data_IF_160470472396
#
_entry.id   IF_160470472396
#
_cell.length_a   1.000
_cell.length_b   1.000
_cell.length_c   1.000
_cell.angle_alpha   90.00
_cell.angle_beta   90.00
_cell.angle_gamma   90.00
#
_symmetry.space_group_name_H-M   'P 1'
#
loop_
_entity.id
_entity.type
_entity.pdbx_description
1 polymer ?
#
# COMPACT_ATOMS: atom_id res chain seq x y z
N UNK A 1 0.08 17.36 27.29
CA UNK A 1 -0.88 16.89 27.51
C UNK A 1 -0.75 16.09 29.07
N UNK A 2 -1.58 15.96 30.16
CA UNK A 2 -1.55 15.90 31.22
C UNK A 2 -1.36 14.41 31.50
N UNK A 3 -0.84 13.55 32.20
CA UNK A 3 -0.54 12.14 32.74
C UNK A 3 -2.20 11.48 32.77
N UNK A 4 -3.01 12.31 32.83
CA UNK A 4 -4.36 11.62 33.37
C UNK A 4 -4.92 11.69 31.81
N UNK A 5 -4.85 12.14 30.80
CA UNK A 5 -5.18 12.20 29.10
C UNK A 5 -4.53 11.07 28.78
N UNK A 6 -2.79 10.54 29.01
CA UNK A 6 -2.75 9.38 28.75
C UNK A 6 -3.13 8.08 29.39
N UNK A 7 -3.57 8.07 30.60
CA UNK A 7 -3.45 7.01 31.80
C UNK A 7 -5.39 6.89 30.98
N UNK A 8 -6.04 7.89 30.36
CA UNK A 8 -7.41 6.95 30.05
C UNK A 8 -7.24 6.55 29.15
N UNK A 9 -6.05 6.11 28.31
CA UNK A 9 -5.62 5.02 27.05
C UNK A 9 -5.26 3.53 27.37
N UNK A 10 -4.80 3.59 28.16
CA UNK A 10 -4.74 2.17 29.06
C UNK A 10 -5.75 1.65 29.41
N UNK A 11 -5.65 0.29 28.74
CA UNK A 11 -6.67 -0.75 28.11
C UNK A 11 -7.62 -0.61 26.91
N UNK A 12 -7.23 0.54 26.39
CA UNK A 12 -7.98 0.81 25.15
C UNK A 12 -7.55 -0.47 23.92
N UNK A 13 -7.84 -1.12 22.99
CA UNK A 13 -7.11 -2.10 21.89
C UNK A 13 -8.21 -1.57 20.54
N UNK A 14 -7.59 -1.56 19.42
CA UNK A 14 -7.95 -1.45 18.43
C UNK A 14 -7.35 -3.24 16.91
N UNK A 15 -8.22 -3.19 16.16
CA UNK A 15 -7.50 -3.76 14.67
C UNK A 15 -7.40 -3.08 14.08
N UNK A 16 -6.45 -2.73 12.94
CA UNK A 16 -6.64 -1.92 11.43
C UNK A 16 -6.05 -3.20 10.39
N UNK A 17 -7.20 -3.27 9.62
CA UNK A 17 -6.48 -3.66 8.12
C UNK A 17 -6.47 -2.88 7.14
N UNK A 18 -5.24 -3.08 6.47
CA UNK A 18 -5.10 -2.47 5.34
C UNK A 18 -4.49 -2.94 4.15
N UNK A 19 -4.89 -3.10 2.86
CA UNK A 19 -4.67 -3.70 1.63
C UNK A 19 -3.18 -3.55 1.33
N UNK A 20 -2.97 -4.18 0.32
CA UNK A 20 -1.59 -4.41 -0.79
C UNK A 20 -2.31 -3.34 -1.35
N UNK A 21 -0.90 -2.71 -1.86
CA UNK A 21 -1.04 -1.58 -3.27
C UNK A 21 0.08 -2.08 -4.21
N UNK A 22 -0.50 -1.28 -5.08
CA UNK A 22 0.18 -1.10 -6.44
C UNK A 22 0.78 -0.08 -6.90
N UNK A 23 1.66 0.50 -6.67
CA UNK A 23 1.95 1.77 -7.19
C UNK A 23 2.79 1.81 -8.50
N UNK A 24 2.48 3.27 -9.36
CA UNK A 24 3.32 3.27 -10.31
C UNK A 24 2.09 3.34 -11.71
N UNK A 25 1.42 2.07 -11.80
CA UNK A 25 0.48 1.84 -13.07
C UNK A 25 1.64 2.15 -13.89
N UNK A 26 2.44 1.85 -14.34
CA UNK A 26 3.41 2.31 -15.48
C UNK A 26 3.78 3.93 -15.80
N UNK A 27 2.82 4.40 -16.48
CA UNK A 27 3.15 5.90 -16.55
C UNK A 27 2.95 7.02 -15.19
N UNK A 28 2.00 6.43 -14.34
CA UNK A 28 1.56 7.07 -13.00
C UNK A 28 3.12 7.10 -12.09
N UNK A 29 4.07 6.90 -12.73
CA UNK A 29 5.37 7.11 -11.47
C UNK A 29 5.25 7.90 -10.37
N UNK A 30 5.28 7.32 -9.06
CA UNK A 30 5.09 8.50 -8.09
C UNK A 30 3.76 9.40 -7.97
N UNK A 31 2.49 8.55 -8.57
CA UNK A 31 1.17 9.37 -8.80
C UNK A 31 -0.14 8.54 -8.57
N UNK A 32 0.28 7.36 -9.33
CA UNK A 32 -0.98 6.31 -8.94
C UNK A 32 -0.49 5.10 -8.46
N UNK A 33 -1.59 4.91 -7.56
CA UNK A 33 -1.99 3.75 -6.64
C UNK A 33 -3.12 3.11 -6.54
N UNK A 34 -2.81 1.55 -6.87
CA UNK A 34 -4.19 0.99 -6.75
C UNK A 34 -4.18 -0.29 -5.51
N UNK A 35 -5.02 -0.26 -4.70
CA UNK A 35 -5.37 -1.00 -3.52
C UNK A 35 -5.99 -2.50 -4.19
N UNK A 36 -5.22 -3.71 -3.53
CA UNK A 36 -6.30 -4.91 -4.06
C UNK A 36 -5.86 -5.45 -3.13
N UNK A 37 -7.10 -6.90 -2.43
CA UNK A 37 -7.62 -7.34 -1.97
C UNK A 37 -6.93 -8.51 -0.96
N UNK A 38 -5.23 -8.19 -1.49
CA UNK A 38 -4.76 -9.11 0.03
C UNK A 38 -4.23 -7.85 1.25
N UNK A 39 -4.40 -8.36 2.65
CA UNK A 39 -4.78 -7.48 3.89
C UNK A 39 -3.80 -7.77 4.79
N UNK A 40 -3.06 -6.40 5.14
CA UNK A 40 -2.36 -6.70 6.57
C UNK A 40 -3.52 -6.42 7.87
N UNK A 41 -3.12 -7.22 9.01
CA UNK A 41 -3.87 -7.04 9.92
C UNK A 41 -3.15 -6.63 11.18
N UNK A 42 -3.54 -5.44 11.99
CA UNK A 42 -2.64 -4.56 12.93
C UNK A 42 -3.44 -4.18 14.14
N UNK A 43 -3.42 -5.37 15.45
CA UNK A 43 -4.16 -4.67 16.56
C UNK A 43 -3.06 -4.34 17.45
N UNK A 44 -3.37 -3.10 18.33
CA UNK A 44 -2.66 -2.85 19.07
C UNK A 44 -3.60 -2.25 20.26
N UNK A 45 -3.13 -2.69 21.64
CA UNK A 45 -3.48 -2.24 22.78
C UNK A 45 -2.56 -1.69 23.67
N UNK A 46 -2.95 -0.60 24.45
CA UNK A 46 -2.54 -0.12 25.33
C UNK A 46 -2.44 -0.66 26.94
N UNK A 47 -1.43 -1.56 26.79
CA UNK A 47 -1.37 -2.18 28.20
C UNK A 47 -0.38 -1.53 29.45
N UNK A 48 -0.02 -0.29 29.36
CA UNK A 48 0.20 0.64 30.61
C UNK A 48 0.52 2.30 30.12
N UNK A 49 1.24 2.70 31.03
CA UNK A 49 1.88 3.99 30.99
C UNK A 49 3.18 3.89 32.06
N UNK A 50 4.43 4.25 31.43
CA UNK A 50 5.61 4.83 31.57
C UNK A 50 5.79 6.16 32.60
N UNK A 51 6.73 5.93 33.42
CA UNK A 51 6.83 7.29 34.05
C UNK A 51 7.48 8.67 32.89
N UNK A 52 6.89 9.63 33.62
CA UNK A 52 7.47 10.72 32.86
C UNK A 52 8.96 11.03 32.42
N UNK A 53 9.09 10.94 31.02
CA UNK A 53 10.42 11.02 30.19
C UNK A 53 11.17 9.69 30.36
N UNK A 54 10.01 8.24 30.48
CA UNK A 54 10.99 7.35 30.31
C UNK A 54 10.28 6.53 28.79
N UNK A 55 9.91 5.82 27.73
CA UNK A 55 9.67 5.16 27.40
C UNK A 55 8.76 4.02 27.80
N UNK A 56 7.86 3.63 27.39
CA UNK A 56 6.89 2.26 27.49
C UNK A 56 7.85 1.88 26.94
N UNK A 57 7.03 0.16 27.71
CA UNK A 57 7.81 -1.41 26.97
C UNK A 57 6.78 -1.59 26.01
N UNK A 58 7.21 -2.07 24.58
CA UNK A 58 6.49 -2.78 23.75
C UNK A 58 7.33 -3.96 23.36
N UNK A 59 5.83 -4.83 23.35
CA UNK A 59 5.65 -6.23 22.83
C UNK A 59 5.41 -6.17 21.53
N UNK A 60 5.70 -6.85 20.64
CA UNK A 60 5.20 -7.09 19.17
C UNK A 60 5.33 -8.51 18.37
N UNK A 61 4.16 -9.21 18.70
CA UNK A 61 4.47 -10.31 17.68
C UNK A 61 3.74 -10.89 16.04
N UNK A 62 5.21 -10.70 15.43
CA UNK A 62 4.83 -10.83 14.14
C UNK A 62 4.64 -12.49 13.57
N UNK A 63 3.45 -12.62 12.75
CA UNK A 63 2.52 -13.58 12.09
C UNK A 63 3.03 -13.24 10.39
N UNK A 64 2.96 -14.68 9.87
CA UNK A 64 3.18 -14.53 8.43
C UNK A 64 4.55 -13.98 8.10
N UNK A 65 4.44 -13.48 6.81
CA UNK A 65 5.50 -12.48 6.08
C UNK A 65 6.57 -11.92 6.90
N UNK A 66 7.73 -11.94 6.57
CA UNK A 66 8.79 -11.02 7.61
C UNK A 66 9.05 -11.80 9.53
N UNK A 67 8.20 -12.68 9.87
CA UNK A 67 8.16 -13.74 10.73
C UNK A 67 9.47 -13.53 11.42
N UNK A 68 10.66 -14.17 10.75
CA UNK A 68 11.61 -13.98 11.08
C UNK A 68 12.63 -13.27 10.67
N UNK A 69 12.45 -11.88 9.80
CA UNK A 69 12.86 -10.66 9.42
C UNK A 69 12.91 -9.42 10.03
N UNK A 70 11.19 -9.35 10.32
CA UNK A 70 11.15 -7.88 11.17
C UNK A 70 11.33 -7.65 12.35
N UNK A 71 12.02 -6.15 12.80
CA UNK A 71 11.97 -6.07 14.32
C UNK A 71 11.02 -6.19 15.37
N UNK A 72 10.96 -6.82 16.43
CA UNK A 72 10.17 -7.47 17.33
C UNK A 72 9.82 -5.88 18.46
N UNK A 73 10.56 -5.35 18.26
CA UNK A 73 10.73 -4.06 19.20
C UNK A 73 10.37 -2.90 18.74
N UNK A 74 10.50 -1.08 19.28
CA UNK A 74 10.22 0.11 18.41
C UNK A 74 10.83 0.24 17.21
N UNK A 75 11.86 -0.63 17.20
CA UNK A 75 12.43 -0.58 15.56
C UNK A 75 11.53 -0.95 14.12
N UNK A 76 10.69 -1.16 14.41
CA UNK A 76 9.60 -1.91 13.66
C UNK A 76 8.80 -0.59 13.32
N UNK A 77 8.28 -0.55 12.16
CA UNK A 77 8.14 0.76 11.53
C UNK A 77 6.54 1.05 12.04
N UNK A 78 5.84 0.21 12.25
CA UNK A 78 4.33 0.29 12.57
C UNK A 78 4.02 1.04 14.37
N UNK A 79 5.28 0.77 14.79
CA UNK A 79 5.29 0.96 16.62
C UNK A 79 5.44 2.58 16.30
N UNK A 80 6.47 2.90 15.75
CA UNK A 80 6.89 4.51 15.58
C UNK A 80 5.32 5.40 14.77
N UNK A 81 4.65 4.49 13.71
CA UNK A 81 3.83 4.94 13.20
C UNK A 81 2.50 5.11 14.20
N UNK A 82 2.10 4.25 15.06
CA UNK A 82 1.31 4.27 16.16
C UNK A 82 1.30 5.49 17.14
N UNK A 83 2.94 5.89 17.47
CA UNK A 83 3.03 7.20 17.94
C UNK A 83 2.59 8.54 17.51
N UNK A 84 3.08 8.29 16.06
CA UNK A 84 2.60 9.89 15.35
C UNK A 84 0.65 9.66 14.76
N UNK A 85 0.55 8.55 14.86
CA UNK A 85 -1.02 8.62 14.75
C UNK A 85 -1.74 9.34 16.12
N UNK A 86 -1.21 9.02 17.23
CA UNK A 86 -1.61 9.30 18.29
C UNK A 86 -1.16 10.75 18.45
N UNK A 87 -0.35 11.60 17.73
CA UNK A 87 0.30 12.59 17.79
C UNK A 87 -0.68 13.47 16.86
N UNK A 88 -1.32 13.17 15.79
CA UNK A 88 -1.83 13.64 14.62
C UNK A 88 -3.23 14.38 15.25
N UNK A 89 -3.59 12.77 15.99
CA UNK A 89 -4.85 12.93 16.40
C UNK A 89 -5.14 13.91 18.12
N UNK A 90 -3.85 14.48 18.21
CA UNK A 90 -4.02 15.70 19.46
C UNK A 90 -3.60 14.76 20.91
N UNK A 91 -2.79 13.68 20.57
CA UNK A 91 -2.38 12.41 22.17
C UNK A 91 -0.55 12.90 21.80
N UNK A 92 0.42 14.13 22.05
CA UNK A 92 1.29 14.05 21.91
C UNK A 92 1.98 13.11 23.38
N UNK A 93 3.34 13.05 23.13
CA UNK A 93 3.88 11.78 23.97
C UNK A 93 3.84 10.43 24.34
N UNK A 94 2.62 10.22 23.10
CA UNK A 94 2.79 8.44 22.71
C UNK A 94 3.54 7.36 23.27
N UNK A 95 4.60 8.08 22.84
CA UNK A 95 6.03 7.06 23.55
C UNK A 95 6.23 6.52 24.48
N UNK A 96 5.30 7.24 25.59
CA UNK A 96 5.59 7.11 26.85
C UNK A 96 4.22 5.53 27.20
N UNK A 97 3.50 5.30 26.44
CA UNK A 97 2.55 4.48 26.39
C UNK A 97 3.10 3.08 26.38
N UNK A 98 2.53 1.94 27.02
CA UNK A 98 2.87 0.31 26.84
C UNK A 98 2.35 -0.08 25.59
N UNK A 99 2.52 -0.68 24.90
CA UNK A 99 2.22 -1.59 23.88
C UNK A 99 2.43 -2.89 23.38
N UNK A 100 0.86 -3.34 23.32
CA UNK A 100 1.24 -4.52 23.15
C UNK A 100 0.67 -4.82 21.99
N UNK A 101 1.61 -5.14 20.42
CA UNK A 101 1.25 -5.60 19.48
C UNK A 101 1.06 -6.46 18.47
N UNK A 102 -0.04 -7.14 17.76
CA UNK A 102 0.00 -8.35 17.01
C UNK A 102 0.15 -7.82 15.16
N UNK A 103 0.73 -8.19 14.51
CA UNK A 103 1.19 -8.27 13.27
C UNK A 103 0.64 -9.48 12.29
N UNK A 104 -0.25 -9.18 11.38
CA UNK A 104 -0.79 -10.45 10.88
C UNK A 104 -0.18 -10.18 9.31
N UNK A 105 1.05 -10.17 9.27
CA UNK A 105 1.35 -9.84 7.40
C UNK A 105 1.05 -10.92 6.46
N UNK A 106 0.07 -10.92 5.78
CA UNK A 106 0.01 -11.41 4.56
C UNK A 106 0.26 -10.95 3.20
N UNK A 107 1.23 -9.68 3.19
CA UNK A 107 1.72 -9.19 1.53
C UNK A 107 3.01 -9.35 1.43
N UNK A 108 3.27 -10.19 0.88
CA UNK A 108 4.66 -10.01 0.47
C UNK A 108 5.59 -9.05 0.69
N UNK A 109 7.07 -9.38 1.46
CA UNK A 109 7.69 -8.28 1.12
C UNK A 109 9.23 -7.93 0.21
N UNK A 110 9.13 -6.88 0.25
CA UNK A 110 10.13 -6.32 -0.98
C UNK A 110 9.57 -6.92 -2.43
N UNK A 111 8.44 -6.97 -2.50
CA UNK A 111 7.82 -7.45 -3.94
C UNK A 111 7.20 -6.12 -4.60
N UNK A 112 7.00 -4.98 -4.45
CA UNK A 112 6.25 -4.09 -4.81
C UNK A 112 5.02 -3.79 -4.65
N UNK A 113 4.76 -4.46 -3.20
CA UNK A 113 3.05 -4.72 -3.28
C UNK A 113 2.78 -3.76 -2.04
N UNK A 114 3.27 -2.61 -1.67
CA UNK A 114 3.53 -2.20 -0.25
C UNK A 114 3.04 -2.14 0.74
N UNK A 115 4.30 -3.46 1.53
CA UNK A 115 4.01 -3.83 2.45
C UNK A 115 4.17 -2.96 3.59
N UNK A 116 5.61 -2.28 3.39
CA UNK A 116 5.85 -0.79 4.45
C UNK A 116 5.06 0.06 4.55
N UNK A 117 3.92 0.32 3.16
CA UNK A 117 3.01 1.56 3.56
C UNK A 117 2.14 0.68 3.97
N UNK A 118 1.73 -0.22 4.03
CA UNK A 118 0.62 -0.89 4.56
C UNK A 118 0.45 -0.68 5.80
N UNK A 119 2.16 -1.57 6.80
CA UNK A 119 2.56 -1.34 8.16
C UNK A 119 2.61 0.08 8.46
N UNK A 120 2.89 1.02 8.06
CA UNK A 120 2.79 2.31 8.05
C UNK A 120 1.56 3.22 8.54
N UNK A 121 0.69 2.74 7.17
CA UNK A 121 -0.62 3.11 7.60
C UNK A 121 -1.63 2.84 8.97
N UNK A 122 -1.75 1.03 8.81
CA UNK A 122 -2.06 0.38 9.92
C UNK A 122 -1.46 1.11 10.91
N UNK A 123 -0.74 1.43 11.35
CA UNK A 123 -0.08 2.06 12.72
C UNK A 123 -0.06 3.59 12.82
N UNK A 124 -0.32 4.17 11.70
CA UNK A 124 -0.81 5.88 11.82
C UNK A 124 -2.80 5.60 12.60
N UNK A 125 -3.37 4.85 11.63
CA UNK A 125 -4.75 4.55 12.13
C UNK A 125 -5.49 4.36 13.59
N UNK A 126 -4.36 2.89 13.59
CA UNK A 126 -4.33 2.62 14.98
C UNK A 126 -3.93 3.36 15.85
N UNK A 127 -3.16 4.36 16.01
CA UNK A 127 -2.54 5.39 17.11
C UNK A 127 -3.79 6.13 16.89
N UNK A 128 -4.23 7.20 15.92
CA UNK A 128 -5.31 8.02 16.16
C UNK A 128 -6.88 7.47 16.51
N UNK A 129 -7.45 6.02 16.02
CA UNK A 129 -8.27 5.12 16.67
C UNK A 129 -8.07 5.47 18.32
N UNK A 130 -7.00 4.87 18.45
CA UNK A 130 -6.78 4.59 20.28
C UNK A 130 -6.55 6.20 20.89
N UNK A 131 -6.28 7.28 20.10
CA UNK A 131 -6.95 8.57 20.70
C UNK A 131 -8.34 9.05 21.02
N UNK A 132 -9.25 7.88 20.15
CA UNK A 132 -10.67 8.34 20.25
C UNK A 132 -11.31 9.55 19.34
N UNK A 133 -10.32 9.34 18.12
CA UNK A 133 -10.74 10.28 17.15
C UNK A 133 -11.95 9.65 16.24
N UNK A 134 -12.23 8.19 16.42
CA UNK A 134 -13.07 7.44 15.69
C UNK A 134 -13.95 7.42 16.39
N UNK A 135 -15.00 7.72 16.09
CA UNK A 135 -16.74 7.24 16.68
C UNK A 135 -16.53 5.84 17.97
N UNK A 136 -17.39 6.00 18.73
CA UNK A 136 -17.31 4.42 19.40
C UNK A 136 -17.39 3.43 18.53
N UNK A 137 -15.63 3.02 19.47
CA UNK A 137 -14.74 1.75 18.45
C UNK A 137 -15.92 0.04 18.57
N UNK A 138 -17.40 0.33 19.49
CA UNK A 138 -18.21 -1.09 19.73
C UNK A 138 -18.96 -0.80 18.45
N UNK A 139 -18.87 0.24 17.54
CA UNK A 139 -20.07 0.15 16.15
C UNK A 139 -19.37 -0.17 15.08
N UNK A 140 -18.33 -0.92 15.18
CA UNK A 140 -17.58 -0.90 13.91
C UNK A 140 -17.55 -2.31 12.66
N UNK A 141 -17.54 -2.09 11.64
CA UNK A 141 -17.05 -1.71 10.87
C UNK A 141 -17.24 -0.52 9.78
N UNK A 142 -16.05 0.09 8.91
CA UNK A 142 -16.52 1.10 8.22
C UNK A 142 -15.35 1.57 7.71
N UNK A 143 -14.74 1.76 6.50
CA UNK A 143 -14.02 2.62 5.62
C UNK A 143 -13.54 3.70 6.17
N UNK A 144 -12.21 4.23 6.31
CA UNK A 144 -11.41 5.26 6.62
C UNK A 144 -12.38 6.32 6.53
N UNK A 145 -12.70 6.73 5.12
CA UNK A 145 -13.91 7.70 5.10
C UNK A 145 -14.87 8.19 5.71
N UNK A 146 -15.74 6.70 6.38
CA UNK A 146 -16.95 7.39 7.20
C UNK A 146 -16.24 6.77 8.73
N UNK A 147 -14.95 7.17 9.27
CA UNK A 147 -14.72 6.59 10.68
C UNK A 147 -13.95 7.94 10.89
N UNK A 148 -12.92 8.57 9.94
CA UNK A 148 -12.42 10.05 10.72
C UNK A 148 -12.66 10.77 10.10
N UNK A 149 -12.48 11.88 10.51
CA UNK A 149 -12.62 13.31 10.06
C UNK A 149 -11.59 13.73 9.27
N UNK A 150 -12.61 14.12 7.97
CA UNK A 150 -11.16 14.81 6.52
C UNK A 150 -10.32 15.21 7.17
N UNK A 151 -9.70 16.64 7.71
CA UNK A 151 -8.72 17.54 8.02
C UNK A 151 -7.91 15.96 9.16
N UNK A 152 -8.30 15.19 9.81
CA UNK A 152 -7.26 14.13 10.35
C UNK A 152 -6.73 13.23 9.34
N UNK A 153 -7.72 12.69 8.19
CA UNK A 153 -7.43 11.69 7.56
C UNK A 153 -6.21 12.46 6.52
N UNK A 154 -6.55 13.70 6.50
CA UNK A 154 -5.43 14.93 5.77
C UNK A 154 -3.99 14.57 6.03
N UNK A 155 -4.51 14.94 7.88
CA UNK A 155 -2.82 14.59 8.16
C UNK A 155 -1.99 13.38 8.56
N UNK A 156 -3.20 12.34 8.60
CA UNK A 156 -2.64 10.77 8.04
C UNK A 156 -1.48 10.75 7.20
N UNK A 157 -2.32 10.79 6.18
CA UNK A 157 -2.00 11.09 4.45
C UNK A 157 -0.68 11.76 4.56
N UNK A 158 -0.37 13.17 4.91
CA UNK A 158 0.63 13.63 4.83
C UNK A 158 1.77 12.66 5.75
N UNK A 159 1.02 12.44 6.44
CA UNK A 159 2.57 11.87 7.81
C UNK A 159 2.61 10.46 6.83
N UNK A 160 2.38 9.98 6.22
CA UNK A 160 2.70 8.78 5.38
C UNK A 160 3.09 8.83 4.20
N UNK A 161 2.88 9.73 3.68
CA UNK A 161 3.77 10.70 2.41
C UNK A 161 5.01 11.10 2.93
N UNK A 162 5.36 11.68 4.02
CA UNK A 162 6.77 12.17 4.59
C UNK A 162 7.40 10.84 5.10
N UNK A 163 6.86 9.99 5.78
CA UNK A 163 7.73 8.53 5.49
C UNK A 163 8.45 8.08 4.29
N UNK A 164 7.56 7.86 3.44
CA UNK A 164 7.68 7.17 2.27
C UNK A 164 8.18 7.78 0.98
N UNK A 165 8.12 9.40 1.15
CA UNK A 165 8.63 10.41 0.17
C UNK A 165 7.92 9.91 -1.41
N UNK A 166 7.45 9.22 -1.33
CA UNK A 166 6.13 9.10 -2.51
C UNK A 166 4.22 8.79 -1.83
N UNK A 167 3.43 9.06 -2.27
CA UNK A 167 2.28 9.38 -1.86
C UNK A 167 0.68 7.80 -2.47
N UNK A 168 1.63 7.71 -3.99
CA UNK A 168 0.93 6.80 -4.70
C UNK A 168 0.70 5.20 -3.47
N UNK A 169 1.30 4.55 -2.93
CA UNK A 169 0.91 3.51 -2.13
C UNK A 169 0.26 4.11 -0.93
N UNK A 170 0.56 5.09 -0.19
CA UNK A 170 -0.27 5.64 0.97
C UNK A 170 -1.33 5.62 0.69
N UNK A 171 -2.06 6.61 -0.61
CA UNK A 171 -2.76 6.83 -0.71
C UNK A 171 -3.81 5.82 -1.74
N UNK A 172 -3.48 4.44 -2.15
CA UNK A 172 -4.00 3.54 -2.36
C UNK A 172 -4.37 2.78 -1.13
N UNK A 173 -3.65 2.55 -0.38
CA UNK A 173 -3.85 2.09 1.25
C UNK A 173 -4.91 2.80 2.32
N UNK A 174 -5.12 3.91 1.76
CA UNK A 174 -5.83 4.70 2.96
C UNK A 174 -6.91 4.95 2.38
N UNK A 175 -7.50 4.95 1.10
CA UNK A 175 -8.42 5.72 0.34
C UNK A 175 -9.33 4.11 -0.59
N UNK A 176 -8.46 3.27 -0.81
CA UNK A 176 -8.58 2.22 -1.70
C UNK A 176 -9.30 2.28 -2.72
N UNK A 177 -9.32 1.45 -4.00
CA UNK A 177 -9.88 1.82 -5.14
C UNK A 177 -8.22 2.12 -6.10
N UNK A 178 -8.25 2.83 -7.46
CA UNK A 178 -7.33 3.20 -7.80
C UNK A 178 -7.17 4.88 -7.70
N UNK A 179 -5.78 5.07 -6.93
CA UNK A 179 -5.92 6.60 -7.02
C UNK A 179 -5.44 7.80 -7.62
N UNK A 180 -5.20 8.68 -8.07
CA UNK A 180 -4.02 9.85 -8.44
C UNK A 180 -3.95 10.63 -7.45
N UNK A 181 -3.03 10.87 -6.71
CA UNK A 181 -2.33 11.49 -5.69
C UNK A 181 -1.11 12.49 -6.30
N UNK A 182 -1.74 14.26 -5.63
CA UNK A 182 -0.38 14.83 -6.01
C UNK A 182 0.02 16.14 -4.85
N UNK A 183 0.99 16.72 -4.99
CA UNK A 183 1.31 17.92 -3.96
C UNK A 183 0.90 18.97 -5.50
N UNK A 184 -0.26 19.84 -4.49
CA UNK A 184 -0.87 20.99 -5.31
C UNK A 184 -0.26 22.04 -4.16
N UNK A 185 0.06 23.08 -4.34
CA UNK A 185 0.85 24.26 -3.26
C UNK A 185 0.79 23.72 -2.47
N UNK A 186 1.65 22.86 -1.99
CA UNK A 186 2.12 22.16 -0.87
C UNK A 186 1.05 21.25 -0.12
N UNK A 187 0.13 21.37 -0.54
CA UNK A 187 -0.70 20.32 0.32
C UNK A 187 -0.81 19.01 -0.67
N UNK A 188 -0.84 17.88 -0.17
CA UNK A 188 -1.58 16.74 -0.78
C UNK A 188 -2.61 16.88 -1.07
N UNK A 189 -2.99 16.10 -2.37
CA UNK A 189 -3.86 15.50 -2.70
C UNK A 189 -4.18 14.25 -3.44
N UNK A 190 -5.62 13.47 -3.12
CA UNK A 190 -5.90 12.10 -3.54
C UNK A 190 -7.20 12.55 -4.34
N UNK A 191 -7.47 11.76 -5.40
CA UNK A 191 -8.55 11.29 -6.18
C UNK A 191 -8.73 10.17 -6.71
N UNK A 192 -9.71 9.39 -6.25
CA UNK A 192 -10.60 8.30 -6.68
C UNK A 192 -10.20 8.43 -8.50
N UNK A 193 -9.52 7.15 -9.11
CA UNK A 193 -10.24 6.99 -10.96
C UNK A 193 -10.87 5.89 -10.86
N UNK A 194 -12.10 5.93 -11.80
CA UNK A 194 -12.87 5.28 -11.81
C UNK A 194 -12.14 3.37 -12.76
N UNK A 195 -12.42 2.08 -11.86
CA UNK A 195 -12.13 0.68 -12.15
C UNK A 195 -13.40 0.59 -12.96
N UNK A 196 -13.02 0.11 -13.89
CA UNK A 196 -13.96 -0.76 -14.55
C UNK A 196 -14.67 -2.37 -14.28
N UNK A 197 -16.04 -2.68 -13.88
CA UNK A 197 -16.07 -3.64 -12.95
C UNK A 197 -15.33 -4.64 -13.46
N UNK A 198 -15.35 -5.02 -14.98
CA UNK A 198 -14.67 -5.95 -15.73
C UNK A 198 -13.41 -6.02 -15.72
N UNK A 199 -12.08 -4.99 -14.92
CA UNK A 199 -11.28 -5.14 -14.43
C UNK A 199 -10.88 -6.24 -13.40
N UNK A 200 -10.15 -7.20 -13.96
CA UNK A 200 -9.66 -8.43 -12.95
C UNK A 200 -8.30 -8.26 -13.09
N UNK A 201 -7.48 -7.66 -11.64
CA UNK A 201 -5.85 -7.62 -11.57
C UNK A 201 -5.81 -8.77 -11.35
N UNK A 202 -4.16 -9.88 -12.15
CA UNK A 202 -3.78 -11.12 -12.22
C UNK A 202 -2.33 -10.28 -11.83
N UNK A 203 -1.81 -10.98 -10.65
CA UNK A 203 -0.38 -10.70 -10.02
C UNK A 203 0.59 -11.70 -10.21
N UNK A 204 1.78 -11.61 -11.04
CA UNK A 204 3.13 -12.76 -10.56
C UNK A 204 3.82 -12.07 -9.83
N UNK A 205 3.86 -12.42 -8.16
CA UNK A 205 4.24 -12.72 -7.33
C UNK A 205 5.85 -13.36 -7.21
N UNK A 206 7.17 -12.85 -8.09
CA UNK A 206 7.83 -13.80 -7.97
C UNK A 206 8.84 -13.97 -6.45
N UNK A 207 9.20 -14.72 -6.74
CA UNK A 207 10.61 -15.49 -5.17
C UNK A 207 11.70 -13.84 -5.20
N UNK A 208 11.86 -13.68 -6.61
CA UNK A 208 12.72 -12.64 -6.19
C UNK A 208 12.58 -10.93 -5.60
N UNK A 209 13.53 -11.15 -5.15
CA UNK A 209 13.47 -9.56 -3.82
C UNK A 209 14.23 -8.51 -4.73
N UNK A 210 13.57 -7.23 -4.74
CA UNK A 210 13.96 -6.05 -5.13
C UNK A 210 13.82 -4.79 -4.50
N UNK A 211 15.13 -4.76 -3.55
CA UNK A 211 14.58 -3.15 -2.67
C UNK A 211 14.21 -2.40 -4.10
N UNK A 212 13.59 -1.46 -2.97
CA UNK A 212 13.03 -0.27 -3.81
C UNK A 212 13.84 0.70 -3.67
N UNK A 213 14.85 0.93 -3.08
CA UNK A 213 16.06 1.81 -2.65
C UNK A 213 17.10 1.33 -3.99
N UNK A 214 16.91 0.28 -4.48
CA UNK A 214 17.93 -0.07 -5.66
C UNK A 214 17.48 0.10 -7.01
N UNK A 215 15.91 -0.25 -6.75
CA UNK A 215 15.11 0.14 -8.06
C UNK A 215 14.54 1.74 -8.53
N UNK A 216 15.40 2.80 -7.32
CA UNK A 216 14.89 3.86 -7.75
C UNK A 216 17.06 4.68 -8.04
N UNK A 217 17.91 4.40 -7.53
CA UNK A 217 19.02 4.00 -7.84
C UNK A 217 19.47 4.00 -9.72
N UNK A 218 18.22 3.45 -10.31
CA UNK A 218 18.94 3.30 -11.84
C UNK A 218 18.13 3.72 -12.64
N UNK A 219 17.57 5.06 -11.79
CA UNK A 219 16.32 5.70 -12.77
C UNK A 219 17.56 6.90 -12.88
N UNK A 220 17.17 7.76 -14.41
CA UNK A 220 18.21 8.93 -14.54
C UNK A 220 17.36 10.13 -14.25
N UNK A 221 18.44 11.35 -13.40
CA UNK A 221 17.94 12.47 -12.91
C UNK A 221 17.36 13.62 -14.00
N UNK A 222 17.35 12.98 -15.37
CA UNK A 222 16.84 13.75 -15.90
C UNK A 222 16.43 12.91 -17.39
N UNK A 223 15.31 13.24 -17.91
CA UNK A 223 14.56 12.54 -18.90
C UNK A 223 14.37 13.11 -20.17
N UNK A 224 14.55 12.57 -21.80
CA UNK A 224 14.37 13.37 -22.45
C UNK A 224 12.83 14.00 -22.63
N UNK A 225 12.43 15.52 -23.35
CA UNK A 225 11.54 15.74 -23.34
C UNK A 225 10.09 14.89 -23.92
N UNK A 226 10.22 14.26 -25.14
CA UNK A 226 9.54 13.31 -25.51
C UNK A 226 8.78 12.64 -24.83
N UNK A 227 9.99 12.18 -23.91
CA UNK A 227 9.51 10.53 -22.92
C UNK A 227 8.40 11.33 -21.67
N UNK A 228 8.58 12.33 -21.40
CA UNK A 228 7.61 13.27 -20.58
C UNK A 228 6.71 13.47 -21.19
N UNK A 229 6.37 14.36 -22.97
CA UNK A 229 5.44 14.51 -23.19
C UNK A 229 4.30 12.85 -23.33
N UNK A 230 5.13 11.72 -23.47
CA UNK A 230 4.85 10.79 -23.83
C UNK A 230 3.54 9.86 -22.56
N UNK A 231 4.66 10.04 -21.22
CA UNK A 231 3.68 9.72 -20.32
C UNK A 231 2.48 10.57 -19.77
N UNK A 232 2.62 11.64 -19.84
CA UNK A 232 1.68 12.66 -19.51
C UNK A 232 0.49 12.83 -20.43
N UNK A 233 0.57 12.57 -22.26
CA UNK A 233 -0.15 12.16 -22.71
C UNK A 233 -0.87 10.47 -22.44
N UNK A 234 -0.35 9.51 -21.83
CA UNK A 234 -0.86 8.39 -21.52
C UNK A 234 -1.45 8.35 -20.74
N UNK A 235 -1.16 8.92 -19.33
CA UNK A 235 -1.66 8.93 -18.01
C UNK A 235 -2.82 9.89 -18.63
N UNK A 236 -2.94 11.08 -19.57
CA UNK A 236 -4.10 12.00 -19.36
C UNK A 236 -5.40 11.40 -20.25
N UNK A 237 -5.01 10.38 -21.29
CA UNK A 237 -5.57 9.50 -21.71
C UNK A 237 -6.12 8.33 -21.43
N UNK A 238 -5.28 7.52 -20.31
CA UNK A 238 -5.32 6.42 -19.80
C UNK A 238 -6.77 6.71 -19.21
N UNK A 239 -6.66 7.69 -17.82
CA UNK A 239 -7.54 8.28 -16.96
C UNK A 239 -9.22 8.34 -17.67
N UNK A 240 -9.14 9.19 -18.28
CA UNK A 240 -10.06 9.46 -19.59
C UNK A 240 -10.39 8.07 -19.66
N UNK A 241 -10.05 7.14 -20.19
CA UNK A 241 -11.00 6.03 -21.19
C UNK A 241 -11.40 5.25 -19.84
N UNK A 242 -10.41 5.04 -18.43
CA UNK A 242 -11.25 4.29 -17.54
C UNK A 242 -12.19 5.24 -16.58
N UNK A 243 -12.10 6.50 -16.73
CA UNK A 243 -13.53 7.42 -16.19
C UNK A 243 -14.72 7.20 -17.32
N UNK A 244 -14.43 6.66 -18.41
CA UNK A 244 -15.75 6.34 -19.30
C UNK A 244 -16.23 4.84 -19.50
N UNK A 245 -15.47 4.02 -18.10
CA UNK A 245 -15.50 2.84 -18.32
C UNK A 245 -15.16 1.71 -19.50
N UNK A 246 -14.08 2.23 -20.01
CA UNK A 246 -12.97 1.85 -21.44
C UNK A 246 -11.84 1.22 -20.29
N UNK A 247 -11.48 -0.32 -20.15
CA UNK A 247 -10.88 -1.01 -19.27
C UNK A 247 -9.36 -1.00 -20.17
N UNK A 248 -9.36 -0.56 -21.50
CA UNK A 248 -8.21 -0.26 -22.56
C UNK A 248 -7.70 0.92 -22.06
N UNK A 249 -8.04 1.99 -20.97
CA UNK A 249 -7.19 2.80 -20.37
C UNK A 249 -6.27 2.43 -19.50
N UNK A 250 -6.37 1.39 -18.78
CA UNK A 250 -4.75 0.25 -18.32
C UNK A 250 -4.06 0.00 -19.93
N UNK A 251 -4.38 -0.24 -20.82
CA UNK A 251 -2.64 -0.17 -21.88
C UNK A 251 -2.54 1.12 -22.27
N UNK A 252 -2.92 1.90 -22.10
CA UNK A 252 -2.41 3.68 -22.00
C UNK A 252 -1.57 3.71 -20.76
N UNK A 253 -1.88 3.43 -19.93
CA UNK A 253 -1.13 3.38 -18.39
C UNK A 253 0.18 3.09 -18.73
N UNK A 254 0.11 1.51 -18.82
CA UNK A 254 1.17 0.37 -18.90
C UNK A 254 2.20 1.43 -19.57
N UNK A 255 2.09 1.71 -20.72
CA UNK A 255 3.11 2.27 -21.73
C UNK A 255 4.21 3.40 -21.37
N UNK A 256 4.85 2.91 -20.62
CA UNK A 256 5.86 4.03 -19.47
C UNK A 256 7.09 4.07 -20.37
N UNK A 257 7.62 5.15 -20.20
CA UNK A 257 9.12 5.50 -20.50
C UNK A 257 10.35 6.45 -19.67
N UNK A 258 9.42 6.60 -18.59
CA UNK A 258 10.08 7.36 -17.05
C UNK A 258 10.68 6.21 -16.25
N UNK A 259 10.14 4.61 -15.92
CA UNK A 259 11.04 3.90 -15.15
C UNK A 259 11.01 2.82 -14.99
N UNK A 260 10.16 1.99 -16.13
CA UNK A 260 9.97 0.80 -16.26
C UNK A 260 11.72 0.61 -17.51
N UNK A 261 11.62 1.16 -18.45
CA UNK A 261 13.05 0.82 -19.43
C UNK A 261 14.10 0.92 -18.42
N UNK A 262 14.47 1.17 -17.33
CA UNK A 262 15.32 1.52 -16.53
C UNK A 262 15.59 0.56 -15.87
N UNK A 263 14.35 0.29 -15.13
CA UNK A 263 14.30 -0.94 -14.24
C UNK A 263 14.32 -2.45 -14.98
N UNK A 264 13.84 -2.51 -16.02
CA UNK A 264 13.88 -3.63 -16.91
C UNK A 264 15.69 -4.09 -17.14
N UNK A 265 16.47 -3.09 -16.36
CA UNK A 265 17.86 -3.21 -16.69
C UNK A 265 18.11 -4.15 -15.39
N UNK A 266 18.17 -4.08 -14.22
CA UNK A 266 17.87 -4.82 -13.02
C UNK A 266 17.27 -6.12 -13.19
N UNK A 267 16.11 -5.83 -13.76
CA UNK A 267 14.93 -6.93 -14.02
C UNK A 267 14.93 -7.40 -15.20
N UNK A 268 15.94 -8.25 -15.96
CA UNK A 268 15.51 -9.09 -17.20
C UNK A 268 14.45 -9.54 -17.74
N UNK A 269 13.99 -10.05 -17.06
CA UNK A 269 12.70 -11.36 -17.10
C UNK A 269 11.67 -10.05 -16.98
N UNK A 270 11.77 -8.98 -16.56
CA UNK A 270 9.95 -8.15 -17.17
C UNK A 270 9.58 -7.95 -18.40
N UNK A 271 10.38 -7.44 -19.31
CA UNK A 271 9.85 -7.14 -20.67
C UNK A 271 9.10 -8.79 -21.16
N UNK A 272 9.79 -10.23 -20.54
CA UNK A 272 8.89 -11.17 -21.23
C UNK A 272 7.78 -11.39 -20.18
N UNK A 273 7.90 -10.96 -19.11
CA UNK A 273 6.62 -11.39 -18.13
C UNK A 273 5.50 -10.27 -19.04
N UNK A 274 5.81 -9.27 -19.24
CA UNK A 274 4.30 -8.40 -19.38
C UNK A 274 4.54 -9.00 -20.87
N UNK A 275 5.23 -9.17 -22.16
CA UNK A 275 4.67 -9.64 -22.65
C UNK A 275 3.94 -11.09 -22.84
N UNK A 276 4.71 -12.00 -21.81
CA UNK A 276 3.24 -12.75 -22.07
C UNK A 276 2.19 -12.85 -21.67
N UNK A 277 1.91 -11.65 -20.31
CA UNK A 277 0.71 -11.45 -20.26
C UNK A 277 -0.57 -11.31 -21.25
N UNK A 278 0.08 -9.81 -21.81
CA UNK A 278 -0.52 -9.54 -23.24
C UNK A 278 -0.91 -10.17 -24.30
N UNK A 279 0.62 -11.26 -24.81
CA UNK A 279 -0.05 -12.37 -25.87
C UNK A 279 -0.66 -13.43 -25.37
N UNK A 280 -1.19 -13.84 -24.26
CA UNK A 280 -2.30 -14.29 -23.47
C UNK A 280 -3.51 -13.92 -23.45
N UNK A 281 -3.52 -12.31 -23.31
CA UNK A 281 -5.12 -11.72 -23.42
C UNK A 281 -5.11 -10.46 -22.29
N UNK A 282 -3.97 -10.76 -21.92
CA UNK A 282 -4.29 -9.09 -20.74
C UNK A 282 -4.45 -8.20 -21.85
N UNK A 283 -5.56 -6.89 -21.27
CA UNK A 283 -5.60 -5.58 -21.32
C UNK A 283 -4.34 -5.26 -21.20
N UNK A 284 -3.63 -5.32 -20.25
CA UNK A 284 -2.26 -4.87 -19.97
C UNK A 284 -1.60 -5.28 -19.12
N UNK A 285 -0.03 -4.86 -18.98
CA UNK A 285 0.59 -5.73 -17.95
C UNK A 285 1.70 -4.50 -18.08
N UNK A 286 2.14 -4.03 -16.39
CA UNK A 286 3.36 -3.52 -16.26
C UNK A 286 3.67 -4.10 -15.16
N UNK A 287 5.03 -3.38 -14.40
CA UNK A 287 5.63 -3.32 -13.24
C UNK A 287 4.62 -3.22 -11.68
N UNK A 288 4.33 -3.46 -11.03
CA UNK A 288 4.01 -3.14 -9.64
C UNK A 288 4.62 -2.99 -8.88
N UNK A 289 4.65 -1.05 -8.47
CA UNK A 289 6.18 -0.45 -7.71
C UNK A 289 7.36 -0.38 -8.06
N UNK A 290 8.13 -0.70 -7.17
CA UNK A 290 9.42 -1.18 -7.57
C UNK A 290 9.87 -2.89 -8.07
N UNK A 291 8.75 -3.09 -8.09
CA UNK A 291 9.30 -4.71 -8.64
C UNK A 291 9.21 -5.60 -7.13
N UNK A 292 9.40 -6.98 -7.12
CA UNK A 292 9.61 -7.71 -8.32
C UNK A 292 8.21 -7.90 -9.16
N UNK A 293 6.92 -8.32 -8.38
CA UNK A 293 5.93 -8.47 -8.74
C UNK A 293 5.31 -7.60 -10.28
N UNK A 294 4.58 -8.57 -11.07
CA UNK A 294 4.11 -7.80 -12.29
C UNK A 294 2.41 -8.19 -12.02
N UNK A 295 1.65 -6.68 -12.46
CA UNK A 295 0.64 -6.22 -13.03
C UNK A 295 0.15 -6.89 -14.17
N UNK A 296 -0.85 -7.48 -14.24
CA UNK A 296 -1.86 -7.71 -15.68
C UNK A 296 -3.09 -7.13 -15.38
N UNK A 297 -4.17 -6.40 -16.17
CA UNK A 297 -5.37 -6.51 -16.07
C UNK A 297 -5.76 -7.15 -16.99
N UNK A 298 -6.96 -7.88 -16.86
CA UNK A 298 -8.03 -8.86 -17.83
C UNK A 298 -9.44 -8.64 -17.86
N UNK A 299 -9.89 -8.24 -18.68
CA UNK A 299 -11.32 -7.88 -19.03
C UNK A 299 -12.41 -8.61 -18.81
N UNK A 300 -11.76 -10.54 -19.00
CA UNK A 300 -12.79 -11.07 -19.61
C UNK A 300 -12.37 -12.77 -18.29
N UNK A 301 -13.17 -12.58 -17.87
CA UNK A 301 -12.61 -13.80 -16.71
C UNK A 301 -12.40 -14.89 -17.19
N UNK A 302 -12.97 -15.35 -18.73
CA UNK A 302 -12.59 -16.68 -19.19
C UNK A 302 -10.62 -17.13 -19.49
N UNK A 303 -10.39 -15.64 -19.46
CA UNK A 303 -9.05 -15.61 -19.74
C UNK A 303 -7.80 -15.34 -18.60
N UNK A 304 -8.22 -15.21 -17.27
CA UNK A 304 -7.56 -15.05 -16.13
C UNK A 304 -6.56 -16.95 -16.13
N UNK A 305 -6.96 -17.61 -16.23
CA UNK A 305 -6.13 -18.64 -15.94
C UNK A 305 -5.36 -18.60 -17.12
N UNK A 306 -5.75 -18.58 -18.36
CA UNK A 306 -4.54 -18.64 -19.38
C UNK A 306 -3.40 -17.76 -19.34
N UNK A 307 -3.88 -16.14 -19.17
CA UNK A 307 -2.61 -15.04 -18.53
C UNK A 307 -2.04 -15.32 -16.95
N UNK A 308 -2.69 -16.01 -16.12
CA UNK A 308 -1.77 -16.92 -15.24
C UNK A 308 -0.65 -17.34 -15.66
N UNK A 309 -0.94 -18.57 -16.43
CA UNK A 309 -0.27 -19.93 -16.84
C UNK A 309 0.84 -19.53 -17.44
N UNK A 310 0.51 -17.88 -18.41
CA UNK A 310 1.28 -17.70 -19.29
C UNK A 310 2.23 -16.90 -18.43
N UNK A 311 1.99 -15.88 -17.87
CA UNK A 311 3.42 -15.72 -16.84
C UNK A 311 3.79 -16.24 -15.88
N UNK A 312 3.87 -17.38 -15.21
CA UNK A 312 4.43 -18.32 -14.87
C UNK A 312 5.29 -19.63 -15.57
N UNK A 313 4.96 -19.50 -16.77
CA UNK A 313 5.62 -20.17 -17.45
C UNK A 313 7.07 -19.30 -18.02
N UNK A 314 6.73 -18.08 -17.94
CA UNK A 314 7.75 -17.05 -18.64
C UNK A 314 9.00 -17.03 -17.33
N UNK A 315 8.12 -16.93 -16.04
CA UNK A 315 9.03 -16.50 -15.27
C UNK A 315 9.62 -17.64 -14.70
N UNK A 316 9.68 -18.88 -14.91
CA UNK A 316 9.94 -20.25 -15.09
C UNK A 316 10.99 -20.58 -16.39
N UNK A 317 10.58 -20.32 -17.70
CA UNK A 317 11.75 -19.80 -18.36
C UNK A 317 13.02 -18.67 -18.26
N UNK A 318 12.74 -17.83 -17.26
CA UNK A 318 13.86 -17.02 -16.46
C UNK A 318 14.46 -17.41 -15.33
N UNK A 319 13.96 -18.77 -15.13
CA UNK A 319 14.17 -19.27 -13.78
C UNK A 319 14.29 -18.95 -12.62
N UNK A 320 12.79 -18.02 -13.08
CA UNK A 320 12.18 -17.13 -11.43
C UNK A 320 11.64 -18.04 -10.91
N UNK A 321 11.38 -18.05 -9.82
CA UNK A 321 10.54 -19.02 -8.56
C UNK A 321 9.17 -18.19 -8.44
N UNK A 322 7.83 -18.17 -7.93
CA UNK A 322 6.51 -17.62 -7.83
C UNK A 322 5.50 -17.93 -8.21
N UNK A 323 4.36 -17.59 -7.61
CA UNK A 323 3.13 -17.98 -8.57
C UNK A 323 2.51 -16.54 -8.89
N UNK A 324 1.54 -16.24 -10.03
CA UNK A 324 0.35 -15.66 -10.54
C UNK A 324 -0.89 -15.93 -9.38
N UNK A 325 -1.61 -14.75 -9.39
CA UNK A 325 -2.84 -14.99 -8.87
C UNK A 325 -3.88 -13.89 -9.00
N UNK A 326 -4.70 -14.29 -9.24
CA UNK A 326 -6.22 -13.21 -9.26
C UNK A 326 -6.27 -12.55 -8.17
N UNK A 327 -6.63 -11.40 -8.50
CA UNK A 327 -7.15 -10.64 -7.18
C UNK A 327 -8.44 -9.70 -7.52
N UNK A 328 -8.80 -9.49 -6.34
CA UNK A 328 -9.95 -7.97 -6.99
C UNK A 328 -9.47 -6.82 -6.31
N UNK A 329 -10.21 -5.81 -7.30
CA UNK A 329 -9.25 -4.06 -6.32
C UNK A 329 -10.37 -3.98 -5.39
N UNK A 330 -9.60 -3.22 -4.20
CA UNK A 330 -10.19 -3.31 -3.02
C UNK A 330 -10.72 -2.07 -2.73
N UNK A 331 -11.73 -1.53 -2.99
CA UNK A 331 -12.34 -0.35 -2.72
C UNK A 331 -12.39 0.58 -1.15
N UNK A 332 -12.07 0.02 -0.35
CA UNK A 332 -12.12 0.25 0.96
C UNK A 332 -10.77 0.81 1.88
N UNK A 333 -9.93 0.74 1.19
CA UNK A 333 -8.77 0.88 1.89
C UNK A 333 -8.26 0.29 2.94
N UNK A 334 -8.25 1.45 4.37
CA UNK A 334 -8.06 1.09 5.53
C UNK A 334 -9.15 0.97 6.54
N UNK A 335 -9.24 -0.07 6.88
CA UNK A 335 -10.38 -0.17 7.68
C UNK A 335 -10.08 -0.31 9.33
N UNK A 336 -10.84 -0.45 9.98
CA UNK A 336 -11.00 -0.45 11.56
C UNK A 336 -12.36 -1.63 11.66
N UNK A 337 -11.46 -2.68 12.37
CA UNK A 337 -11.76 -4.26 12.71
C UNK A 337 -12.37 -4.08 13.89
N UNK A 338 -14.00 -4.77 14.37
CA UNK A 338 -14.17 -5.52 15.67
C UNK A 338 -12.82 -5.96 16.20
N UNK A 339 -12.72 -5.42 17.57
CA UNK A 339 -11.52 -6.02 17.88
C UNK A 339 -11.09 -7.48 18.21
N UNK A 340 -9.86 -8.08 17.79
CA UNK A 340 -9.42 -9.34 17.58
C UNK A 340 -9.36 -9.44 19.31
N UNK A 341 -10.23 -10.39 19.73
CA UNK A 341 -9.08 -10.60 21.27
C UNK A 341 -7.79 -10.93 21.06
N UNK A 342 -6.98 -10.05 21.93
CA UNK A 342 -5.66 -10.34 22.09
C UNK A 342 -6.14 -11.80 23.19
N UNK A 343 -5.15 -12.68 22.57
CA UNK A 343 -5.51 -14.24 23.25
C UNK A 343 -5.60 -14.26 24.44
N UNK A 344 -6.02 -15.00 25.65
CA UNK A 344 -5.84 -15.43 26.74
C UNK A 344 -5.04 -16.11 27.29
#
# INVERSE_FOLDING_TARGET
MSDEQLQRLVGRSVTVSVPATIANLGVGYDVLGMAIGERNELSVRVSGLAASGALGDVKLEVRGEGIDELPTDRRNVAVGAVVRGLAAAGVPNGERLALEISALNRIPLARGLGSSAAAFVAGLFAGAALAGASGTVDELPGSCADLFPDDLTDRLFAAADDDEGHPDNAAAAIFGGLVASARVDAVLTARLVAVPDSAIPVLMVPDLRLPTSEMRAVLPSRVPMEDAVHNAGRMAAGIAALEAGDSAGFALLADDRLHQPYRAKRYPALPALISAAVDAGAVSACLAGAGSAVLAIVDDASRVDRVREAMERAAAAAKIGGAARRYDVDHDGVRLEAAAGFGA
#
